data_IF_788161042632
#
_entry.id   IF_788161042632
#
_cell.length_a   1.000
_cell.length_b   1.000
_cell.length_c   1.000
_cell.angle_alpha   90.00
_cell.angle_beta   90.00
_cell.angle_gamma   90.00
#
_symmetry.space_group_name_H-M   'P 1'
#
loop_
_entity.id
_entity.type
_entity.pdbx_description
1 polymer ?
#
# COMPACT_ATOMS: atom_id res chain seq x y z
N UNK A 1 7.57 2.87 -7.64
CA UNK A 1 8.42 1.35 -7.88
C UNK A 1 7.73 0.66 -7.25
N UNK A 2 8.18 -0.27 -8.39
CA UNK A 2 7.29 -2.32 -8.31
C UNK A 2 8.54 -2.69 -7.87
N UNK A 3 8.75 -3.62 -6.68
CA UNK A 3 9.85 -4.39 -6.01
C UNK A 3 9.59 -5.65 -6.74
N UNK A 4 10.92 -6.24 -6.41
CA UNK A 4 11.05 -7.85 -6.81
C UNK A 4 9.86 -8.67 -6.07
N UNK A 5 9.52 -9.58 -7.02
CA UNK A 5 7.89 -10.49 -6.51
C UNK A 5 6.86 -9.94 -6.05
N UNK A 6 6.51 -8.55 -6.56
CA UNK A 6 5.32 -7.71 -6.37
C UNK A 6 4.83 -8.32 -7.39
N UNK A 7 2.81 -8.69 -6.56
CA UNK A 7 2.11 -9.29 -7.68
C UNK A 7 0.67 -7.96 -7.41
N UNK A 8 0.89 -7.15 -9.00
CA UNK A 8 -0.60 -6.91 -9.02
C UNK A 8 -1.47 -7.38 -9.78
N UNK A 9 -2.83 -7.49 -9.24
CA UNK A 9 -3.99 -8.03 -9.68
C UNK A 9 -4.61 -7.52 -10.97
N UNK A 10 -5.50 -8.17 -11.89
CA UNK A 10 -5.93 -7.36 -12.47
C UNK A 10 -6.34 -6.44 -12.39
N UNK A 11 -6.71 -5.14 -13.06
CA UNK A 11 -7.11 -3.73 -13.03
C UNK A 11 -6.82 -3.14 -11.38
N UNK A 12 -5.76 -3.36 -11.14
CA UNK A 12 -5.16 -2.73 -9.95
C UNK A 12 -4.86 -1.56 -10.35
N UNK A 13 -4.70 -0.48 -9.71
CA UNK A 13 -4.61 0.99 -10.40
C UNK A 13 -3.20 1.41 -9.10
N UNK A 14 -2.06 2.42 -9.32
CA UNK A 14 -0.93 2.76 -8.68
C UNK A 14 -0.98 3.83 -8.90
N UNK A 15 -1.03 4.77 -7.91
CA UNK A 15 -0.56 6.39 -8.34
C UNK A 15 0.58 6.89 -8.41
N UNK A 16 1.00 8.11 -8.34
CA UNK A 16 2.19 8.18 -8.49
C UNK A 16 3.14 8.52 -7.95
N UNK A 17 4.86 8.17 -8.05
CA UNK A 17 5.59 7.96 -6.89
C UNK A 17 5.25 6.80 -5.86
N UNK A 18 4.42 6.18 -5.83
CA UNK A 18 4.39 5.33 -4.80
C UNK A 18 5.11 4.13 -5.16
N UNK A 19 5.39 3.14 -3.73
CA UNK A 19 6.25 2.40 -3.68
C UNK A 19 5.32 0.81 -3.20
N UNK A 20 5.91 0.11 -4.40
CA UNK A 20 5.27 -1.74 -3.94
C UNK A 20 6.38 -2.22 -3.32
N UNK A 21 6.46 -2.56 -1.90
CA UNK A 21 7.35 -3.39 -1.76
C UNK A 21 7.34 -4.82 -2.30
N UNK A 22 8.43 -6.14 -1.91
CA UNK A 22 9.02 -7.07 -2.51
C UNK A 22 8.03 -7.93 -1.66
N UNK A 23 7.82 -8.85 -2.49
CA UNK A 23 6.35 -9.67 -2.31
C UNK A 23 5.41 -9.40 -2.01
N UNK A 24 4.74 -7.89 -1.69
CA UNK A 24 3.43 -7.63 -1.80
C UNK A 24 2.60 -7.86 -2.78
N UNK A 25 1.46 -8.20 -2.49
CA UNK A 25 0.00 -8.35 -3.35
C UNK A 25 -1.03 -7.75 -3.17
N UNK A 26 -1.14 -7.31 -4.32
CA UNK A 26 -2.48 -6.36 -5.01
C UNK A 26 -3.26 -7.33 -5.26
N UNK A 27 -4.55 -7.53 -4.39
CA UNK A 27 -5.56 -8.43 -5.17
C UNK A 27 -6.38 -8.06 -6.39
N UNK A 28 -6.71 -8.74 -7.82
CA UNK A 28 -6.88 -8.24 -8.92
C UNK A 28 -8.34 -8.69 -8.78
N UNK A 29 -9.40 -7.77 -9.81
CA UNK A 29 -10.77 -7.57 -9.90
C UNK A 29 -10.94 -8.43 -11.49
N UNK A 30 -11.34 -9.19 -11.58
CA UNK A 30 -11.78 -9.58 -12.43
C UNK A 30 -13.18 -9.66 -13.28
N UNK A 31 -13.95 -9.84 -12.30
CA UNK A 31 -15.54 -10.05 -12.35
C UNK A 31 -16.18 -9.93 -10.74
N UNK A 32 -17.30 -9.19 -11.04
CA UNK A 32 -17.97 -8.34 -12.26
C UNK A 32 -17.13 -7.34 -12.72
N UNK A 33 -17.59 -7.18 -13.79
CA UNK A 33 -16.89 -5.35 -14.63
C UNK A 33 -17.52 -4.50 -13.74
N UNK A 34 -18.81 -4.21 -12.90
CA UNK A 34 -18.90 -3.00 -11.96
C UNK A 34 -17.86 -3.38 -10.48
N UNK A 35 -16.91 -4.43 -10.30
CA UNK A 35 -16.40 -4.37 -8.71
C UNK A 35 -15.56 -3.04 -9.18
N UNK A 36 -14.90 -2.78 -8.01
CA UNK A 36 -14.36 -1.80 -7.78
C UNK A 36 -12.51 -2.29 -7.94
N UNK A 37 -12.00 -2.27 -8.98
CA UNK A 37 -10.18 -2.47 -8.62
C UNK A 37 -9.90 -2.00 -7.38
N UNK A 38 -8.57 -2.65 -7.02
CA UNK A 38 -7.45 -1.99 -5.74
C UNK A 38 -7.32 -0.71 -6.10
N UNK A 39 -6.97 0.37 -5.71
CA UNK A 39 -6.34 1.70 -5.87
C UNK A 39 -5.44 2.40 -5.07
N UNK A 40 -4.36 2.38 -5.68
CA UNK A 40 -3.45 3.07 -4.40
C UNK A 40 -3.34 4.05 -5.28
N UNK A 41 -3.57 5.26 -4.08
CA UNK A 41 -3.28 6.69 -3.93
C UNK A 41 -1.53 7.28 -4.56
N UNK A 42 -1.64 8.59 -4.50
CA UNK A 42 -0.01 9.10 -4.77
C UNK A 42 0.86 8.72 -3.44
N UNK A 43 2.11 8.65 -4.10
CA UNK A 43 3.13 8.61 -2.72
C UNK A 43 2.76 7.83 -1.41
N UNK A 44 2.26 6.47 -1.91
CA UNK A 44 1.94 5.39 -0.55
C UNK A 44 3.01 4.46 -0.88
N UNK A 45 3.38 4.16 0.45
CA UNK A 45 4.38 3.17 0.20
C UNK A 45 3.52 1.82 1.04
N UNK A 46 3.94 0.69 0.51
CA UNK A 46 3.78 -0.66 0.47
C UNK A 46 4.36 -1.44 0.87
N UNK A 47 4.74 -2.06 2.15
CA UNK A 47 5.50 -2.68 2.63
C UNK A 47 5.77 -3.53 1.99
N UNK A 48 7.02 -4.66 2.09
CA UNK A 48 7.32 -5.83 1.82
C UNK A 48 6.42 -7.16 2.31
N UNK A 49 5.60 -8.36 1.43
CA UNK A 49 5.15 -9.24 1.48
C UNK A 49 3.60 -8.21 2.44
N UNK A 50 2.89 -7.30 1.82
CA UNK A 50 1.82 -6.91 2.56
C UNK A 50 0.79 -7.36 1.51
N UNK A 51 -0.50 -7.65 1.99
CA UNK A 51 -1.97 -7.96 0.48
C UNK A 51 -2.69 -6.89 0.74
N UNK A 52 -3.01 -6.65 0.09
CA UNK A 52 -3.98 -5.66 0.11
C UNK A 52 -5.61 -6.38 -0.67
N UNK A 53 -6.57 -6.75 -0.28
CA UNK A 53 -7.73 -7.54 -0.65
C UNK A 53 -8.42 -7.02 -1.75
N UNK A 54 -8.92 -7.64 -2.93
CA UNK A 54 -9.96 -6.82 -3.38
C UNK A 54 -10.92 -5.45 -3.35
N UNK A 55 -10.69 -4.73 -3.87
CA UNK A 55 -12.13 -3.69 -3.66
C UNK A 55 -11.18 -2.65 -2.87
N UNK A 56 -10.03 -2.68 -2.40
CA UNK A 56 -9.59 -1.84 -1.00
C UNK A 56 -9.22 -0.27 -1.77
N UNK A 57 -9.27 0.95 -1.08
CA UNK A 57 -9.26 2.22 -1.79
C UNK A 57 -7.53 2.55 -0.83
N UNK A 58 -6.79 3.04 -1.01
CA UNK A 58 -5.41 3.42 -0.71
C UNK A 58 -5.17 4.52 -0.20
N UNK A 59 -5.34 5.31 0.56
CA UNK A 59 -5.82 6.72 0.49
C UNK A 59 -4.31 7.58 0.17
N UNK A 60 -3.85 8.43 -0.27
CA UNK A 60 -2.57 8.99 -0.95
C UNK A 60 -1.54 9.30 0.64
N UNK A 61 -0.66 9.03 0.63
CA UNK A 61 0.83 9.36 1.38
C UNK A 61 0.68 9.08 2.38
N UNK A 62 -0.56 7.28 2.66
CA UNK A 62 -0.19 6.27 3.40
C UNK A 62 0.85 5.50 3.42
N UNK A 63 0.77 4.62 4.34
CA UNK A 63 2.17 3.51 4.71
C UNK A 63 1.44 2.42 5.08
N UNK A 64 1.34 1.34 4.27
CA UNK A 64 0.83 0.17 4.71
C UNK A 64 2.12 -0.81 4.96
N UNK A 65 2.13 -1.11 6.79
CA UNK A 65 3.30 -1.81 7.42
C UNK A 65 4.04 -3.16 6.22
N UNK A 66 5.10 -3.06 6.66
CA UNK A 66 5.37 -4.90 5.99
C UNK A 66 4.63 -5.94 6.70
N UNK A 67 4.05 -7.02 5.92
CA UNK A 67 3.50 -8.18 6.46
C UNK A 67 1.71 -8.11 6.74
N UNK A 68 1.35 -6.59 6.86
CA UNK A 68 -0.12 -6.25 6.87
C UNK A 68 -0.37 -6.52 6.02
N UNK A 69 -2.08 -6.90 6.63
CA UNK A 69 -3.08 -7.94 5.48
C UNK A 69 -4.22 -6.85 5.44
N UNK A 70 -4.53 -6.02 4.41
CA UNK A 70 -5.87 -4.95 4.61
C UNK A 70 -6.66 -5.19 4.24
N UNK A 71 -7.71 -5.10 4.75
CA UNK A 71 -9.09 -5.69 4.61
C UNK A 71 -10.07 -4.67 4.18
N UNK A 72 -10.03 -3.55 4.81
CA UNK A 72 -10.61 -2.08 4.38
C UNK A 72 -9.82 -0.93 4.19
N UNK A 73 -10.81 -0.05 3.24
CA UNK A 73 -9.96 1.25 2.55
C UNK A 73 -9.43 1.94 3.83
N UNK A 74 -8.18 2.46 3.44
CA UNK A 74 -7.17 2.93 4.36
C UNK A 74 -7.29 4.76 3.80
N UNK A 75 -7.29 5.54 5.04
CA UNK A 75 -7.34 6.80 4.43
C UNK A 75 -6.41 7.51 4.07
N UNK A 76 -5.94 8.71 4.14
CA UNK A 76 -5.00 9.23 3.41
C UNK A 76 -3.74 9.93 4.80
N UNK A 77 -2.57 9.41 4.21
CA UNK A 77 -1.68 10.17 5.38
C UNK A 77 -1.84 9.69 6.76
N UNK A 78 -1.86 8.16 6.73
CA UNK A 78 -2.11 7.50 8.15
C UNK A 78 -0.76 5.80 8.05
N UNK A 79 -0.36 5.35 8.80
CA UNK A 79 0.10 4.36 8.70
C UNK A 79 -0.64 3.04 9.17
N UNK A 80 -1.08 2.02 8.95
CA UNK A 80 -1.63 0.99 9.51
C UNK A 80 -0.77 -0.79 8.95
N UNK A 81 -1.02 -1.17 9.77
CA UNK A 81 -0.03 -2.33 10.41
C UNK A 81 -0.92 -3.59 11.05
N UNK A 82 -0.86 -5.03 10.63
CA UNK A 82 -1.13 -5.66 11.58
C UNK A 82 -2.23 -6.79 10.50
N UNK A 83 -2.93 -7.79 11.08
CA UNK A 83 -3.57 -8.91 10.41
C UNK A 83 -4.89 -9.12 11.39
N UNK A 84 -6.15 -8.39 10.62
CA UNK A 84 -6.48 -7.47 9.79
C UNK A 84 -5.39 -5.76 10.44
N UNK A 85 -5.16 -5.32 9.23
CA UNK A 85 -4.48 -4.31 9.29
C UNK A 85 -5.18 -2.98 9.93
N UNK A 86 -4.52 -2.22 10.93
CA UNK A 86 -5.67 -1.65 11.44
C UNK A 86 -4.62 -0.12 11.31
N UNK A 87 -5.30 1.42 11.43
CA UNK A 87 -4.44 2.72 11.76
C UNK A 87 -3.90 2.76 13.33
N UNK A 88 -2.54 2.49 13.18
CA UNK A 88 -1.80 3.07 14.26
C UNK A 88 -1.14 4.19 14.50
N UNK A 89 -0.89 5.13 13.51
CA UNK A 89 -0.68 6.47 13.71
C UNK A 89 -1.15 7.44 12.02
N UNK A 90 -0.98 8.65 12.66
CA UNK A 90 -1.42 9.86 11.21
C UNK A 90 -0.11 9.94 10.88
N UNK A 91 0.40 10.47 10.01
CA UNK A 91 1.66 10.87 9.07
C UNK A 91 1.79 12.49 9.34
N UNK A 92 2.34 13.08 9.88
CA UNK A 92 2.64 14.27 9.70
C UNK A 92 3.86 14.81 8.76
N UNK A 93 4.68 15.83 8.80
CA UNK A 93 5.85 15.64 7.30
C UNK A 93 6.88 15.65 8.27
N UNK A 94 6.86 15.47 9.48
CA UNK A 94 8.10 14.81 10.05
C UNK A 94 8.96 12.95 9.97
N UNK A 95 7.15 12.36 10.26
CA UNK A 95 7.13 11.14 10.14
C UNK A 95 7.29 10.82 8.18
N UNK A 96 6.75 11.54 7.49
CA UNK A 96 7.30 11.35 6.27
C UNK A 96 8.50 11.45 5.84
N UNK A 97 8.90 11.85 6.36
CA UNK A 97 10.51 12.59 5.84
C UNK A 97 11.14 11.33 6.53
N UNK A 98 10.99 10.59 7.70
CA UNK A 98 11.40 9.58 8.49
C UNK A 98 11.36 8.08 7.58
N UNK A 99 10.23 8.20 7.30
CA UNK A 99 9.67 7.15 5.97
C UNK A 99 10.30 7.17 5.38
N UNK A 100 10.70 8.04 4.45
CA UNK A 100 11.19 8.46 2.75
C UNK A 100 13.03 7.68 3.55
N UNK A 101 13.36 8.45 4.45
CA UNK A 101 14.60 7.97 4.69
C UNK A 101 15.07 6.66 5.00
N UNK A 102 14.04 5.88 5.95
CA UNK A 102 14.57 4.31 6.26
C UNK A 102 14.19 3.50 4.99
N UNK A 103 12.88 3.85 4.21
CA UNK A 103 12.94 3.07 3.36
C UNK A 103 13.82 2.96 1.85
N UNK A 104 14.75 4.26 1.69
CA UNK A 104 15.87 4.82 1.16
C UNK A 104 17.00 3.95 1.76
N UNK A 105 17.21 3.72 3.07
CA UNK A 105 18.17 3.20 3.64
C UNK A 105 18.24 1.57 3.13
N UNK A 106 17.29 0.72 3.74
CA UNK A 106 16.97 -0.57 3.52
C UNK A 106 16.53 -1.00 2.17
N UNK A 107 16.89 -0.30 0.70
CA UNK A 107 17.05 -1.29 -0.74
C UNK A 107 18.52 -0.56 -0.80
N UNK A 108 19.62 -0.19 -0.06
CA UNK A 108 20.43 -0.10 -0.19
C UNK A 108 21.38 -1.79 -0.15
#
# INVERSE_FOLDING_TARGET
MIDMGAILGGRAIIGKNSHVGAGAVLAGVIEPASAEPVRVGDNVLIGANAVVIEGVQIGSGSVVAAGAIVTQDVPENVVVAGVPARVIKEIDSQTQQKTALEDALRTL
#
